data_IF_392925781701
#
_entry.id   IF_392925781701
#
_cell.length_a   1.000
_cell.length_b   1.000
_cell.length_c   1.000
_cell.angle_alpha   90.00
_cell.angle_beta   90.00
_cell.angle_gamma   90.00
#
_symmetry.space_group_name_H-M   'P 1'
#
loop_
_entity.id
_entity.type
_entity.pdbx_description
1 polymer ?
#
# COMPACT_ATOMS: atom_id res chain seq x y z
N UNK A 1 -39.09 5.94 13.36
CA UNK A 1 -38.89 4.76 12.95
C UNK A 1 -37.46 5.11 12.24
N UNK A 2 -36.53 4.74 13.78
CA UNK A 2 -34.89 5.07 13.43
C UNK A 2 -34.83 4.11 12.92
N UNK A 3 -34.75 3.15 11.71
CA UNK A 3 -34.00 1.69 11.32
C UNK A 3 -32.53 1.44 12.19
N UNK A 4 -32.41 0.12 13.06
CA UNK A 4 -31.43 -0.17 13.54
C UNK A 4 -30.31 -0.66 12.90
N UNK A 5 -30.05 -0.24 11.62
CA UNK A 5 -29.23 -0.48 10.84
C UNK A 5 -28.44 0.47 9.79
N UNK A 6 -27.61 1.53 10.50
CA UNK A 6 -26.89 3.13 10.16
C UNK A 6 -25.90 2.05 10.27
N UNK A 7 -25.31 1.29 9.36
CA UNK A 7 -23.89 0.62 9.15
C UNK A 7 -22.99 2.22 8.83
N UNK A 8 -22.45 2.16 9.86
CA UNK A 8 -21.03 3.11 9.30
C UNK A 8 -20.09 2.26 8.45
N UNK A 9 -20.60 1.36 8.15
CA UNK A 9 -19.63 0.08 7.37
C UNK A 9 -19.70 -0.34 5.41
N UNK A 10 -20.96 0.22 4.84
CA UNK A 10 -21.52 0.03 3.76
C UNK A 10 -20.24 0.44 2.72
N UNK A 11 -19.39 1.31 2.91
CA UNK A 11 -18.37 1.31 1.77
C UNK A 11 -17.67 0.19 1.13
N UNK A 12 -17.10 -0.87 2.70
CA UNK A 12 -15.99 -1.90 2.11
C UNK A 12 -16.80 -3.02 2.76
N UNK A 13 -16.14 -4.23 2.78
CA UNK A 13 -16.69 -5.41 3.65
C UNK A 13 -15.19 -5.74 4.96
N UNK A 14 -15.28 -5.16 6.42
CA UNK A 14 -14.69 -5.22 6.80
C UNK A 14 -13.86 -6.55 7.56
N UNK A 15 -12.82 -6.72 7.60
CA UNK A 15 -12.29 -7.86 8.29
C UNK A 15 -12.91 -8.38 9.31
N UNK A 16 -12.75 -9.50 9.33
CA UNK A 16 -13.64 -9.79 10.98
C UNK A 16 -12.94 -9.23 12.05
N UNK A 17 -13.51 -9.43 13.39
CA UNK A 17 -13.15 -9.33 14.68
C UNK A 17 -11.83 -10.15 15.16
N UNK A 18 -12.23 -12.16 14.67
CA UNK A 18 -11.17 -12.76 14.66
C UNK A 18 -10.05 -12.17 14.23
N UNK A 19 -9.87 -12.03 12.82
CA UNK A 19 -8.57 -11.17 12.57
C UNK A 19 -7.67 -10.29 13.47
N UNK A 20 -8.72 -9.34 14.13
CA UNK A 20 -8.35 -8.91 15.23
C UNK A 20 -7.51 -8.84 16.20
N UNK A 21 -8.45 -9.62 17.06
CA UNK A 21 -8.01 -10.60 18.08
C UNK A 21 -6.58 -11.60 18.35
N UNK A 22 -6.65 -11.85 16.62
CA UNK A 22 -5.17 -12.71 16.40
C UNK A 22 -4.02 -11.85 15.95
N UNK A 23 -4.15 -10.75 15.54
CA UNK A 23 -3.21 -9.75 15.26
C UNK A 23 -2.87 -9.27 16.59
N UNK A 24 -3.60 -8.91 17.39
CA UNK A 24 -3.57 -8.01 18.73
C UNK A 24 -2.45 -9.59 20.09
N UNK A 25 -3.23 -10.80 19.61
CA UNK A 25 -2.29 -11.77 20.41
C UNK A 25 -1.22 -12.04 19.97
N UNK A 26 -1.35 -12.06 18.53
CA UNK A 26 0.31 -12.29 18.00
C UNK A 26 1.35 -11.07 18.35
N UNK A 27 0.98 -9.98 18.29
CA UNK A 27 1.76 -8.74 18.63
C UNK A 27 2.09 -8.66 20.32
N UNK A 28 1.05 -9.15 21.20
CA UNK A 28 1.47 -9.30 22.68
C UNK A 28 2.34 -10.39 23.19
N UNK A 29 2.34 -11.20 22.53
CA UNK A 29 3.08 -12.47 22.16
C UNK A 29 4.72 -12.28 22.34
N UNK A 30 5.06 -10.93 21.46
CA UNK A 30 6.13 -10.60 20.99
C UNK A 30 6.53 -9.92 22.31
N UNK A 31 5.98 -9.10 23.08
CA UNK A 31 6.43 -8.23 23.97
C UNK A 31 7.38 -8.26 25.28
N UNK A 32 8.18 -7.71 25.33
CA UNK A 32 8.87 -7.99 27.11
C UNK A 32 7.79 -8.01 27.97
N UNK A 33 8.23 -8.91 28.98
CA UNK A 33 7.48 -9.06 30.37
C UNK A 33 7.29 -7.68 30.68
N UNK A 34 6.28 -7.34 31.41
CA UNK A 34 5.43 -6.13 32.05
C UNK A 34 6.17 -5.07 30.88
N UNK A 35 5.69 -5.20 29.88
CA UNK A 35 5.71 -3.82 28.69
C UNK A 35 4.43 -3.80 28.45
N UNK A 36 4.28 -2.49 28.22
CA UNK A 36 2.78 -1.75 27.52
C UNK A 36 2.58 -1.12 26.48
N UNK A 37 1.96 -1.33 25.19
CA UNK A 37 2.36 -0.79 23.94
C UNK A 37 1.26 0.11 23.59
N UNK A 38 1.51 1.48 22.88
CA UNK A 38 0.30 2.40 22.41
C UNK A 38 0.19 2.61 21.16
N UNK A 39 -0.69 2.83 20.61
CA UNK A 39 -0.62 3.07 18.86
C UNK A 39 -1.97 4.22 19.27
N UNK A 40 -1.14 5.49 18.51
CA UNK A 40 -2.62 6.50 18.09
C UNK A 40 -3.07 6.48 16.51
N UNK A 41 -4.26 7.49 16.34
CA UNK A 41 -4.47 7.29 15.09
C UNK A 41 -3.54 8.09 14.53
N UNK A 42 -4.20 8.62 13.60
CA UNK A 42 -3.24 9.72 12.75
C UNK A 42 -4.08 11.01 13.31
N UNK A 43 -3.26 12.35 12.40
CA UNK A 43 -4.15 13.46 12.70
C UNK A 43 -4.90 13.94 11.87
N UNK A 44 -5.96 14.44 11.52
CA UNK A 44 -6.91 15.22 10.92
C UNK A 44 -6.08 16.71 10.39
N UNK A 45 -5.31 16.11 8.79
CA UNK A 45 -4.40 17.60 8.68
C UNK A 45 -5.15 18.54 8.08
N UNK A 46 -4.64 19.84 8.30
CA UNK A 46 -5.15 21.01 8.28
C UNK A 46 -4.43 20.89 6.73
N UNK A 47 -5.15 22.23 5.66
CA UNK A 47 -5.05 22.42 4.51
C UNK A 47 -5.51 23.74 4.05
N UNK A 48 -6.19 24.73 5.03
CA UNK A 48 -6.42 25.94 4.80
C UNK A 48 -7.56 26.45 6.22
N UNK A 49 -8.47 27.54 6.09
CA UNK A 49 -9.02 28.18 7.40
C UNK A 49 -9.63 27.11 8.49
N UNK A 50 -10.87 26.31 7.95
CA UNK A 50 -11.56 25.40 8.69
C UNK A 50 -11.18 23.77 7.39
N UNK A 51 -10.54 23.65 6.43
CA UNK A 51 -10.62 22.55 5.69
C UNK A 51 -9.32 21.73 6.07
N UNK A 52 -9.98 20.53 5.78
CA UNK A 52 -8.97 19.45 6.35
C UNK A 52 -8.49 18.04 4.87
N UNK A 53 -7.18 17.86 4.70
CA UNK A 53 -7.16 16.64 4.11
C UNK A 53 -8.53 14.95 4.65
N UNK A 54 -9.02 14.62 3.87
CA UNK A 54 -9.37 13.26 4.13
C UNK A 54 -8.86 12.61 5.04
N UNK A 55 -9.61 12.28 6.46
CA UNK A 55 -8.92 10.98 7.22
C UNK A 55 -8.15 10.18 6.48
N UNK A 56 -7.21 9.77 6.84
CA UNK A 56 -6.56 8.74 6.81
C UNK A 56 -6.32 7.70 8.06
N UNK A 57 -6.36 6.64 8.46
CA UNK A 57 -6.05 5.31 9.69
C UNK A 57 -4.96 5.31 9.32
N UNK A 58 -4.07 5.75 10.87
CA UNK A 58 -2.55 5.00 10.81
C UNK A 58 -2.80 3.49 10.63
N UNK A 59 -1.73 3.01 9.67
CA UNK A 59 -2.37 1.52 9.49
C UNK A 59 -1.94 0.55 10.86
N UNK A 60 -0.74 0.44 11.19
CA UNK A 60 -0.88 -0.37 12.71
C UNK A 60 -2.03 -0.55 13.29
N UNK A 61 -2.54 0.57 13.74
CA UNK A 61 -3.95 0.81 14.89
C UNK A 61 -4.67 -0.01 14.23
N UNK A 62 -5.01 0.17 13.06
CA UNK A 62 -5.88 -0.13 12.30
C UNK A 62 -6.11 -1.84 11.99
N UNK A 63 -4.60 -2.34 11.43
CA UNK A 63 -4.19 -3.59 11.73
C UNK A 63 -4.62 -4.25 13.08
N UNK A 64 -4.53 -3.73 13.80
CA UNK A 64 -5.09 -4.45 15.28
C UNK A 64 -6.29 -4.62 15.91
N UNK A 65 -6.84 -3.33 15.52
CA UNK A 65 -8.36 -3.12 15.68
C UNK A 65 -9.42 -2.75 14.92
N UNK A 66 -9.01 -2.38 13.57
CA UNK A 66 -10.53 -2.46 12.64
C UNK A 66 -10.70 -0.95 12.75
N UNK A 67 -10.48 -0.11 13.92
CA UNK A 67 -11.25 0.97 14.07
C UNK A 67 -10.08 1.91 13.17
N UNK A 68 -11.20 2.56 11.85
CA UNK A 68 -11.36 4.02 11.13
C UNK A 68 -11.74 4.77 10.93
N UNK A 69 -11.42 5.79 12.30
CA UNK A 69 -11.56 6.57 12.95
C UNK A 69 -10.80 7.74 13.65
N UNK A 70 -10.69 9.22 13.85
CA UNK A 70 -9.19 10.01 14.43
C UNK A 70 -9.66 10.07 15.68
N UNK A 71 -8.64 9.98 16.18
CA UNK A 71 -9.10 10.46 17.96
C UNK A 71 -9.21 9.33 18.69
N UNK A 72 -8.68 8.29 17.84
CA UNK A 72 -8.57 6.56 18.48
C UNK A 72 -6.98 6.09 19.23
N UNK A 73 -6.91 5.64 20.10
CA UNK A 73 -5.85 5.43 21.14
C UNK A 73 -5.99 4.12 21.60
N UNK A 74 -5.36 2.46 20.78
CA UNK A 74 -4.80 1.21 21.53
C UNK A 74 -3.55 1.14 22.28
N UNK A 75 -4.49 0.61 23.24
CA UNK A 75 -3.25 0.39 24.20
C UNK A 75 -3.25 -1.62 24.45
N UNK A 76 -2.38 -2.13 24.37
CA UNK A 76 -1.75 -3.33 24.97
C UNK A 76 -0.83 -3.51 25.75
N UNK A 77 -1.40 -4.46 26.60
CA UNK A 77 -0.49 -4.49 27.93
C UNK A 77 -0.79 -5.91 28.64
N UNK A 78 -0.26 -6.99 28.22
CA UNK A 78 -0.62 -8.54 28.55
C UNK A 78 -0.21 -8.82 29.53
N UNK A 79 1.15 -8.15 30.59
CA UNK A 79 0.87 -8.11 31.92
C UNK A 79 -0.15 -7.71 33.23
N UNK A 80 -0.86 -6.69 32.66
CA UNK A 80 -1.59 -5.84 33.47
C UNK A 80 -2.54 -6.70 34.36
N UNK A 81 -2.41 -6.51 35.73
CA UNK A 81 -3.15 -7.01 36.55
C UNK A 81 -4.47 -7.60 36.24
N UNK A 82 -5.27 -6.59 36.06
CA UNK A 82 -6.74 -6.58 35.91
C UNK A 82 -6.72 -7.72 34.40
N UNK A 83 -7.15 -8.93 34.28
CA UNK A 83 -7.70 -9.08 32.85
C UNK A 83 -8.03 -8.12 31.93
N UNK A 84 -9.10 -7.04 31.88
CA UNK A 84 -9.76 -6.26 31.42
C UNK A 84 -8.84 -5.39 30.94
N UNK A 85 -7.94 -5.06 31.62
CA UNK A 85 -7.03 -4.18 31.12
C UNK A 85 -5.68 -4.13 30.26
N UNK A 86 -6.02 -5.48 29.83
CA UNK A 86 -4.88 -6.25 28.48
C UNK A 86 -4.90 -5.48 27.54
N UNK A 87 -5.84 -5.47 27.31
CA UNK A 87 -6.36 -4.70 25.55
C UNK A 87 -7.63 -3.31 25.58
N UNK A 88 -7.34 -2.48 25.89
CA UNK A 88 -7.76 -1.12 25.85
C UNK A 88 -7.83 -0.71 24.63
N UNK A 89 -9.55 0.24 24.33
CA UNK A 89 -9.36 0.92 23.13
C UNK A 89 -10.13 2.20 23.71
N UNK A 90 -9.43 3.43 23.17
CA UNK A 90 -10.07 5.06 23.26
C UNK A 90 -10.79 5.33 22.24
N UNK A 91 -11.71 5.86 22.31
CA UNK A 91 -12.45 6.71 21.45
C UNK A 91 -12.78 7.64 21.37
N UNK A 92 -12.98 8.69 20.38
CA UNK A 92 -14.09 10.11 20.47
C UNK A 92 -15.36 9.60 20.97
N UNK A 93 -15.76 10.38 22.05
CA UNK A 93 -17.20 10.74 22.20
C UNK A 93 -18.19 11.46 21.29
N UNK A 94 -19.15 11.13 20.79
CA UNK A 94 -20.26 11.79 20.72
C UNK A 94 -20.62 12.33 21.29
N UNK A 95 -20.84 13.81 20.96
CA UNK A 95 -21.92 15.24 21.85
C UNK A 95 -22.59 15.91 20.79
N UNK A 96 -23.42 16.50 20.73
CA UNK A 96 -24.77 17.16 20.00
C UNK A 96 -23.81 18.19 19.09
N UNK A 97 -22.83 18.36 19.25
CA UNK A 97 -21.94 19.49 18.09
C UNK A 97 -21.34 18.50 17.05
N UNK A 98 -20.69 17.52 17.33
CA UNK A 98 -20.51 16.58 16.84
C UNK A 98 -21.34 16.05 15.54
N UNK A 99 -22.61 15.52 16.63
CA UNK A 99 -23.37 14.64 15.70
C UNK A 99 -23.86 15.83 14.39
N UNK A 100 -23.95 16.90 15.02
CA UNK A 100 -24.84 17.91 13.92
C UNK A 100 -23.98 18.42 12.66
N UNK A 101 -22.41 18.41 13.07
CA UNK A 101 -21.67 19.13 12.17
C UNK A 101 -20.84 17.36 11.53
N UNK A 102 -20.35 16.84 12.48
CA UNK A 102 -19.47 15.86 11.56
C UNK A 102 -20.18 14.48 11.35
N UNK A 103 -20.96 13.88 12.00
CA UNK A 103 -22.27 13.22 12.18
C UNK A 103 -21.85 12.25 13.63
N UNK A 104 -22.32 11.06 13.62
CA UNK A 104 -22.00 10.62 14.61
C UNK A 104 -20.95 9.76 14.62
N UNK A 105 -19.91 9.55 15.73
CA UNK A 105 -18.95 8.56 15.83
C UNK A 105 -18.90 7.42 16.37
N UNK A 106 -18.29 6.42 16.09
CA UNK A 106 -18.42 5.05 16.84
C UNK A 106 -19.19 4.67 18.43
N UNK A 107 -19.74 4.65 18.74
CA UNK A 107 -20.17 3.98 19.86
C UNK A 107 -19.24 2.71 20.57
N UNK A 108 -19.58 2.61 22.00
CA UNK A 108 -18.41 1.44 22.66
C UNK A 108 -19.35 0.23 21.69
N UNK A 109 -20.57 0.14 21.43
CA UNK A 109 -20.54 -1.65 20.82
C UNK A 109 -20.86 -1.46 19.68
N UNK A 110 -20.42 -0.25 18.81
CA UNK A 110 -19.56 -0.75 17.80
C UNK A 110 -18.16 -1.09 17.71
N UNK A 111 -17.67 -0.16 18.50
CA UNK A 111 -15.99 -0.40 18.31
C UNK A 111 -15.59 -1.50 18.77
N UNK A 112 -16.57 -2.06 20.01
CA UNK A 112 -16.46 -3.72 20.20
C UNK A 112 -16.91 -4.43 19.19
N UNK A 113 -18.10 -4.25 18.35
CA UNK A 113 -18.19 -5.50 17.84
C UNK A 113 -16.57 -5.58 16.77
N UNK A 114 -16.45 -4.36 16.02
CA UNK A 114 -15.05 -3.96 14.83
C UNK A 114 -13.92 -4.43 16.08
N UNK A 115 -13.60 -4.08 16.77
CA UNK A 115 -11.95 -4.44 17.08
C UNK A 115 -11.87 -5.93 17.96
N UNK A 116 -13.06 -6.29 18.47
CA UNK A 116 -13.37 -7.48 19.34
C UNK A 116 -12.83 -6.98 20.74
N UNK A 117 -12.44 -5.81 20.73
CA UNK A 117 -11.95 -5.65 22.50
C UNK A 117 -13.00 -5.28 23.14
N UNK A 118 -12.98 -5.58 24.65
CA UNK A 118 -14.38 -5.68 24.94
C UNK A 118 -13.55 -4.71 26.37
N UNK A 119 -12.98 -3.92 26.76
CA UNK A 119 -12.90 -2.92 27.54
C UNK A 119 -12.32 -1.60 26.72
N UNK A 120 -13.60 -0.73 26.18
CA UNK A 120 -13.69 0.69 25.83
C UNK A 120 -14.03 1.97 26.22
N UNK A 121 -12.79 2.99 26.62
CA UNK A 121 -13.05 4.07 27.47
C UNK A 121 -13.69 4.81 26.03
N UNK A 122 -13.75 6.17 26.44
CA UNK A 122 -13.78 7.61 25.99
C UNK A 122 -12.47 8.42 26.05
N UNK A 123 -11.71 8.94 25.11
CA UNK A 123 -10.65 9.81 24.87
C UNK A 123 -10.04 10.43 26.21
N UNK A 124 -11.17 10.97 26.83
CA UNK A 124 -11.20 12.06 27.98
C UNK A 124 -10.37 11.26 29.19
N UNK A 125 -10.47 9.79 28.89
CA UNK A 125 -10.50 9.08 30.05
C UNK A 125 -9.14 8.64 30.32
N UNK A 126 -8.54 9.05 28.74
CA UNK A 126 -6.92 8.10 28.79
C UNK A 126 -6.10 8.24 29.91
N UNK A 127 -5.72 9.58 30.07
CA UNK A 127 -4.97 10.02 30.83
C UNK A 127 -4.54 9.38 32.19
N UNK A 128 -5.76 9.41 32.73
CA UNK A 128 -6.26 8.97 33.74
C UNK A 128 -5.69 7.59 33.86
N UNK A 129 -6.26 6.65 33.13
CA UNK A 129 -5.88 5.15 32.61
C UNK A 129 -4.86 4.96 32.71
N UNK A 130 -4.02 5.21 31.64
CA UNK A 130 -2.87 5.78 30.97
C UNK A 130 -2.03 5.18 32.44
N UNK A 131 -2.32 6.23 33.46
CA UNK A 131 -1.40 6.70 34.36
C UNK A 131 -1.66 5.68 35.46
N UNK A 132 -2.26 4.81 35.78
CA UNK A 132 -2.44 3.44 36.20
C UNK A 132 -1.85 2.51 35.88
N UNK A 133 -2.10 2.59 34.68
CA UNK A 133 -1.06 1.26 34.05
C UNK A 133 0.21 1.55 33.94
N UNK A 134 0.72 2.77 33.67
CA UNK A 134 2.36 3.03 33.73
C UNK A 134 2.92 2.59 35.26
N UNK A 135 2.32 2.87 36.72
CA UNK A 135 2.80 2.15 37.73
C UNK A 135 2.95 0.51 37.21
N UNK A 136 2.49 -0.09 36.66
CA UNK A 136 2.55 -1.73 36.31
C UNK A 136 3.83 -2.38 35.47
N UNK A 137 4.26 -1.04 34.46
CA UNK A 137 5.20 -1.69 33.56
C UNK A 137 6.26 -1.23 33.14
N UNK A 138 7.07 -1.66 33.05
CA UNK A 138 8.74 -1.00 32.87
C UNK A 138 9.26 -0.28 31.60
N UNK A 139 8.55 -0.94 30.76
CA UNK A 139 8.73 -0.10 29.31
C UNK A 139 7.85 -0.27 28.36
N UNK A 140 7.49 0.97 27.63
CA UNK A 140 6.69 1.32 26.57
C UNK A 140 7.18 1.04 25.38
N UNK A 141 6.48 0.55 24.77
CA UNK A 141 6.54 0.09 23.01
C UNK A 141 5.45 1.21 22.45
N UNK A 142 6.47 1.96 21.59
CA UNK A 142 6.09 3.20 20.44
C UNK A 142 6.08 2.32 19.26
N UNK A 143 4.97 3.36 18.39
CA UNK A 143 4.70 2.72 17.44
C UNK A 143 5.19 4.11 16.44
N UNK A 144 6.82 4.11 16.20
CA UNK A 144 7.79 5.28 15.02
C UNK A 144 7.83 4.62 13.91
N UNK A 145 7.46 5.54 12.84
CA UNK A 145 7.32 5.26 11.60
C UNK A 145 8.94 4.95 11.30
N UNK A 146 9.60 3.73 11.01
CA UNK A 146 10.81 3.53 10.52
C UNK A 146 10.50 2.78 8.91
N UNK A 147 9.84 3.07 8.45
CA UNK A 147 10.04 2.89 7.05
C UNK A 147 10.80 3.30 6.23
N UNK A 148 11.91 2.61 5.37
CA UNK A 148 13.41 3.25 5.02
C UNK A 148 12.73 4.29 3.86
N UNK A 149 11.48 4.25 3.53
CA UNK A 149 11.52 5.39 2.52
C UNK A 149 10.78 6.56 3.57
N UNK A 150 10.44 6.54 4.73
CA UNK A 150 9.93 7.89 4.98
C UNK A 150 10.75 8.80 4.84
N UNK A 151 10.40 10.01 4.45
CA UNK A 151 10.85 11.36 4.59
C UNK A 151 10.09 12.07 5.07
N UNK A 152 9.39 12.33 6.65
CA UNK A 152 8.55 13.36 6.64
C UNK A 152 8.93 14.21 7.50
N UNK A 153 8.97 15.63 7.22
CA UNK A 153 9.84 16.90 8.62
C UNK A 153 8.34 17.29 9.35
N UNK A 154 7.08 16.65 8.90
CA UNK A 154 6.03 17.13 9.92
C UNK A 154 5.82 16.36 11.11
N UNK A 155 5.43 16.65 12.43
CA UNK A 155 5.44 16.14 13.58
C UNK A 155 3.76 15.26 13.88
N UNK A 156 4.14 13.90 13.76
CA UNK A 156 2.96 13.03 14.05
C UNK A 156 2.26 13.53 15.52
N UNK A 157 1.63 12.81 15.39
CA UNK A 157 1.10 12.72 16.22
C UNK A 157 1.51 11.61 17.90
N UNK A 158 2.07 10.22 16.64
CA UNK A 158 3.03 9.68 17.55
C UNK A 158 4.36 10.59 18.15
N UNK A 159 4.79 11.44 17.09
CA UNK A 159 6.02 11.75 18.27
C UNK A 159 5.66 12.56 19.58
N UNK A 160 4.36 13.30 19.12
CA UNK A 160 3.76 14.23 20.24
C UNK A 160 3.78 13.26 21.30
N UNK A 161 2.99 12.25 21.32
CA UNK A 161 2.86 11.25 22.26
C UNK A 161 3.92 10.83 22.90
N UNK A 162 5.00 10.02 22.23
CA UNK A 162 6.22 9.63 23.19
C UNK A 162 7.39 10.99 23.22
N UNK A 163 6.91 12.05 22.95
CA UNK A 163 7.49 13.34 23.71
C UNK A 163 7.13 13.59 24.62
N UNK A 164 5.59 13.31 25.10
CA UNK A 164 4.72 13.35 26.46
C UNK A 164 5.23 12.53 27.37
N UNK A 165 5.38 10.88 26.96
CA UNK A 165 5.38 10.04 27.68
C UNK A 165 6.84 10.13 28.04
N UNK A 166 8.18 10.63 27.48
CA UNK A 166 9.80 10.51 27.75
C UNK A 166 9.31 11.57 29.03
N UNK A 167 8.91 12.46 28.67
CA UNK A 167 8.76 13.74 29.63
C UNK A 167 8.30 13.66 30.55
N UNK A 168 6.70 12.72 30.96
CA UNK A 168 5.87 12.16 32.01
C UNK A 168 6.45 11.47 32.88
N UNK A 169 7.12 10.22 32.26
CA UNK A 169 7.58 8.92 32.87
C UNK A 169 9.15 8.07 32.33
N UNK A 170 9.97 9.21 32.81
CA UNK A 170 11.62 9.54 32.61
C UNK A 170 11.92 8.01 32.99
N UNK A 171 11.75 7.57 33.69
CA UNK A 171 12.31 6.37 34.28
C UNK A 171 11.95 4.63 33.92
N UNK A 172 10.72 5.42 32.55
CA UNK A 172 10.59 3.78 32.12
C UNK A 172 11.46 3.78 30.71
N UNK A 173 11.63 2.37 30.41
CA UNK A 173 12.29 2.00 29.22
C UNK A 173 11.70 2.36 28.13
N UNK A 174 12.43 2.38 26.63
CA UNK A 174 11.46 2.53 25.22
C UNK A 174 11.59 1.35 24.75
N UNK A 175 10.72 1.01 24.05
CA UNK A 175 11.10 -0.10 22.58
C UNK A 175 10.40 0.32 21.62
N UNK A 176 10.72 -0.47 20.37
CA UNK A 176 10.29 -0.30 18.78
C UNK A 176 8.93 -0.91 18.64
N UNK A 177 7.57 -1.20 18.67
CA UNK A 177 6.95 -1.70 18.09
C UNK A 177 7.20 -2.08 16.55
N UNK A 178 7.71 -1.29 15.41
CA UNK A 178 7.74 -1.23 14.08
C UNK A 178 8.12 -2.99 13.82
N UNK A 179 9.56 -3.54 14.48
CA UNK A 179 9.98 -4.78 14.10
C UNK A 179 9.18 -5.89 14.45
N UNK A 180 8.16 -5.91 15.38
CA UNK A 180 6.96 -6.69 15.51
C UNK A 180 6.34 -6.31 14.08
N UNK A 181 5.74 -5.80 14.07
CA UNK A 181 4.83 -5.14 13.25
C UNK A 181 5.01 -5.61 11.89
N UNK A 182 6.31 -5.24 11.60
CA UNK A 182 6.79 -5.70 10.19
C UNK A 182 7.12 -6.91 9.81
N UNK A 183 7.25 -8.00 10.66
CA UNK A 183 7.12 -9.38 10.96
C UNK A 183 5.69 -9.68 10.62
N UNK A 184 4.68 -9.17 11.35
CA UNK A 184 3.17 -9.67 11.70
C UNK A 184 2.52 -9.09 9.72
N UNK A 185 2.72 -8.15 9.73
CA UNK A 185 2.06 -7.29 8.48
C UNK A 185 2.85 -8.00 7.02
N UNK A 186 3.91 -8.31 7.20
CA UNK A 186 4.84 -8.90 6.00
C UNK A 186 3.92 -10.16 5.43
N UNK A 187 3.41 -11.06 6.40
CA UNK A 187 3.04 -12.22 5.88
C UNK A 187 1.14 -12.22 6.24
N UNK A 188 0.43 -11.94 4.58
CA UNK A 188 -0.71 -11.66 5.19
C UNK A 188 -2.16 -12.65 5.50
N UNK A 189 -2.23 -12.65 5.97
CA UNK A 189 -4.18 -13.36 6.15
C UNK A 189 -5.21 -13.80 5.13
N UNK A 190 -5.82 -14.96 5.17
CA UNK A 190 -6.53 -14.68 3.64
C UNK A 190 -7.62 -13.90 3.76
N UNK A 191 -7.92 -13.66 5.00
CA UNK A 191 -9.00 -11.99 4.82
C UNK A 191 -8.24 -10.82 4.19
N UNK A 192 -7.07 -10.44 4.52
CA UNK A 192 -6.16 -9.66 4.02
C UNK A 192 -5.80 -9.80 2.22
N UNK A 193 -5.80 -10.98 1.62
CA UNK A 193 -5.29 -11.35 0.87
C UNK A 193 -6.68 -11.01 -0.11
N UNK A 194 -7.92 -11.43 0.28
CA UNK A 194 -9.50 -11.23 -0.46
C UNK A 194 -9.64 -9.66 -0.61
N UNK A 195 -9.32 -8.85 0.56
CA UNK A 195 -9.17 -7.28 0.29
C UNK A 195 -8.19 -7.11 -0.75
N UNK A 196 -7.09 -6.97 -0.81
CA UNK A 196 -6.38 -6.75 -1.93
C UNK A 196 -6.99 -7.48 -3.53
N UNK A 197 -7.10 -8.58 -3.53
CA UNK A 197 -7.98 -9.30 -4.62
C UNK A 197 -8.81 -8.40 -4.75
N UNK A 198 -9.45 -7.79 -3.79
CA UNK A 198 -11.16 -7.05 -4.23
C UNK A 198 -10.48 -5.64 -4.43
N UNK A 199 -9.75 -5.25 -4.25
CA UNK A 199 -8.92 -3.85 -4.69
C UNK A 199 -8.09 -3.98 -5.67
N UNK A 200 -7.36 -5.30 -6.80
CA UNK A 200 -7.02 -5.39 -7.88
C UNK A 200 -8.52 -5.58 -9.08
N UNK A 201 -9.26 -6.18 -8.09
CA UNK A 201 -10.82 -6.35 -9.07
C UNK A 201 -11.17 -5.15 -9.53
N UNK A 202 -10.93 -4.22 -8.20
CA UNK A 202 -11.91 -2.81 -9.08
C UNK A 202 -10.89 -1.67 -9.90
N UNK A 203 -9.57 -2.38 -9.90
CA UNK A 203 -9.02 -1.62 -10.55
C UNK A 203 -8.96 -2.49 -12.24
N UNK A 204 -9.08 -3.37 -12.28
CA UNK A 204 -9.20 -4.20 -13.01
C UNK A 204 -10.76 -3.41 -14.37
N UNK A 205 -11.57 -2.90 -13.32
CA UNK A 205 -12.83 -2.47 -14.30
C UNK A 205 -12.11 -1.10 -14.59
N UNK A 206 -11.19 -0.23 -14.04
CA UNK A 206 -11.03 1.30 -14.19
C UNK A 206 -9.94 0.90 -15.44
N UNK A 207 -9.11 0.27 -15.66
CA UNK A 207 -8.02 -0.35 -16.38
C UNK A 207 -8.80 -0.61 -18.07
N UNK A 208 -9.74 -1.19 -18.12
CA UNK A 208 -10.96 -1.66 -18.85
C UNK A 208 -11.75 -0.71 -19.31
N UNK A 209 -12.13 0.40 -18.40
CA UNK A 209 -12.72 1.41 -18.90
C UNK A 209 -11.92 2.40 -19.96
N UNK A 210 -10.70 2.60 -18.89
CA UNK A 210 -9.64 3.23 -20.16
C UNK A 210 -9.14 2.55 -21.70
N UNK A 211 -9.04 1.58 -21.73
CA UNK A 211 -9.14 0.70 -22.75
C UNK A 211 -10.08 1.00 -23.99
N UNK A 212 -11.16 1.55 -23.75
CA UNK A 212 -12.22 1.85 -24.72
C UNK A 212 -12.47 3.39 -24.69
N UNK A 213 -12.28 4.16 -23.63
CA UNK A 213 -12.02 5.56 -23.45
C UNK A 213 -11.05 6.40 -24.07
N UNK A 214 -9.71 5.68 -24.20
CA UNK A 214 -8.20 6.35 -24.50
C UNK A 214 -8.46 6.68 -26.56
N UNK A 215 -8.33 7.41 -26.83
CA UNK A 215 -7.89 8.03 -27.98
C UNK A 215 -7.13 9.18 -28.28
N UNK A 216 -6.49 9.26 -29.61
CA UNK A 216 -5.93 10.87 -29.72
C UNK A 216 -6.82 12.24 -29.21
N UNK A 217 -5.75 12.48 -28.82
CA UNK A 217 -6.55 14.15 -28.39
C UNK A 217 -7.21 14.47 -26.61
N UNK A 218 -7.13 13.01 -26.22
CA UNK A 218 -7.78 12.75 -25.04
C UNK A 218 -6.40 13.65 -23.80
N UNK A 219 -6.93 14.38 -22.61
CA UNK A 219 -6.21 14.72 -22.26
C UNK A 219 -5.50 13.40 -20.69
N UNK A 220 -4.49 13.39 -20.11
CA UNK A 220 -4.22 13.01 -19.22
C UNK A 220 -5.03 12.84 -18.09
N UNK A 221 -5.51 14.03 -17.36
CA UNK A 221 -6.61 14.11 -16.32
C UNK A 221 -7.90 13.29 -16.77
N UNK A 222 -8.65 13.36 -18.35
CA UNK A 222 -9.23 13.02 -18.13
C UNK A 222 -9.81 11.54 -18.06
N UNK A 223 -8.39 10.99 -18.46
CA UNK A 223 -8.04 9.17 -17.88
C UNK A 223 -8.28 9.21 -16.68
N UNK A 224 -7.83 10.34 -15.75
CA UNK A 224 -7.88 10.06 -14.06
C UNK A 224 -9.54 10.37 -14.05
N UNK A 225 -10.11 11.15 -14.11
CA UNK A 225 -11.43 11.05 -14.27
C UNK A 225 -12.22 9.98 -14.35
N UNK A 226 -12.08 9.33 -15.17
CA UNK A 226 -12.56 7.65 -15.50
C UNK A 226 -12.37 6.81 -14.78
N UNK A 227 -10.49 6.70 -14.31
CA UNK A 227 -10.72 6.09 -13.13
C UNK A 227 -11.36 6.25 -11.66
N UNK A 228 -11.29 7.64 -11.03
CA UNK A 228 -12.40 7.66 -9.92
C UNK A 228 -13.31 7.47 -9.87
N UNK A 229 -14.03 7.64 -11.45
CA UNK A 229 -15.83 7.33 -12.10
C UNK A 229 -15.58 5.82 -11.43
N UNK A 230 -14.79 4.92 -12.03
CA UNK A 230 -15.05 3.49 -11.59
C UNK A 230 -14.49 2.78 -10.02
N UNK A 231 -13.39 3.72 -9.80
CA UNK A 231 -12.81 3.34 -8.19
C UNK A 231 -14.68 3.49 -6.85
N UNK A 232 -14.71 4.51 -7.20
CA UNK A 232 -15.70 5.41 -6.17
C UNK A 232 -16.98 4.03 -6.66
N UNK A 233 -17.52 4.03 -7.92
CA UNK A 233 -18.69 3.44 -7.95
C UNK A 233 -18.68 1.71 -7.46
N UNK A 234 -17.44 1.68 -7.27
CA UNK A 234 -17.18 0.17 -6.78
C UNK A 234 -16.49 0.06 -5.57
N UNK A 235 -16.74 1.19 -4.46
CA UNK A 235 -16.29 1.06 -3.10
C UNK A 235 -15.28 1.35 -2.78
N UNK A 236 -14.28 1.32 -3.73
CA UNK A 236 -12.93 1.93 -3.59
C UNK A 236 -13.79 3.83 -2.76
N UNK A 237 -12.08 4.07 -1.81
CA UNK A 237 -12.20 5.40 -1.23
C UNK A 237 -11.63 6.57 -2.78
N UNK A 238 -10.66 5.58 -3.29
CA UNK A 238 -10.28 6.00 -4.55
C UNK A 238 -8.73 5.34 -4.79
N UNK A 239 -7.48 6.43 -5.45
CA UNK A 239 -6.24 5.78 -5.76
C UNK A 239 -5.69 5.25 -4.49
N UNK A 240 -4.86 4.07 -4.48
CA UNK A 240 -4.49 4.08 -3.46
C UNK A 240 -3.23 4.69 -3.05
N UNK A 241 -2.75 4.87 -4.27
CA UNK A 241 -1.38 6.23 -4.46
C UNK A 241 -1.62 7.17 -5.25
N UNK A 242 -1.04 8.50 -5.73
CA UNK A 242 -0.84 9.88 -6.43
C UNK A 242 -1.26 9.12 -7.71
N UNK A 243 -2.10 9.04 -8.68
CA UNK A 243 -1.75 8.37 -9.77
C UNK A 243 -0.96 8.91 -11.28
N UNK A 244 -0.28 7.91 -11.79
CA UNK A 244 0.39 8.02 -12.50
C UNK A 244 0.14 8.29 -13.71
N UNK A 245 -0.67 8.91 -14.86
CA UNK A 245 -0.60 8.94 -16.05
C UNK A 245 0.17 9.19 -17.22
N UNK A 246 0.96 9.14 -17.89
CA UNK A 246 2.12 9.66 -18.60
C UNK A 246 2.22 9.46 -19.94
N UNK A 247 1.53 10.18 -20.67
CA UNK A 247 2.24 10.20 -22.23
C UNK A 247 2.92 10.75 -23.11
N UNK A 248 3.89 9.97 -24.43
CA UNK A 248 4.69 10.13 -24.32
C UNK A 248 6.23 10.08 -23.52
N UNK A 249 7.19 10.88 -23.83
CA UNK A 249 8.30 11.11 -23.22
C UNK A 249 7.85 11.48 -21.73
N UNK A 250 6.83 11.75 -21.37
CA UNK A 250 6.54 11.78 -19.59
C UNK A 250 6.69 10.38 -18.96
N UNK A 251 6.32 9.37 -20.08
CA UNK A 251 6.70 8.22 -19.50
C UNK A 251 8.15 7.74 -18.28
N UNK A 252 8.75 8.62 -19.11
CA UNK A 252 10.52 8.44 -18.74
C UNK A 252 10.51 9.47 -17.41
N UNK A 253 9.68 10.04 -16.66
CA UNK A 253 9.92 10.33 -15.44
C UNK A 253 8.76 9.17 -14.39
N UNK A 254 9.86 8.69 -13.43
CA UNK A 254 8.99 7.56 -12.81
C UNK A 254 7.93 7.85 -11.94
N UNK A 255 8.11 8.83 -11.67
CA UNK A 255 6.96 9.85 -10.43
C UNK A 255 5.99 11.20 -11.29
N UNK A 256 5.60 10.74 -12.72
CA UNK A 256 5.13 11.96 -13.19
C UNK A 256 3.73 11.97 -12.33
N UNK A 257 2.98 12.93 -11.88
CA UNK A 257 1.95 13.09 -11.19
C UNK A 257 1.29 14.52 -11.95
N UNK A 258 1.57 14.94 -12.89
CA UNK A 258 0.83 16.13 -12.93
C UNK A 258 0.04 15.80 -14.23
N UNK A 259 -0.02 14.63 -14.58
CA UNK A 259 -1.47 14.87 -15.12
C UNK A 259 -2.20 15.57 -16.56
N UNK A 260 -1.40 16.22 -16.82
CA UNK A 260 -1.73 17.77 -17.60
C UNK A 260 -1.68 17.47 -19.30
N UNK A 261 -0.34 16.59 -19.88
CA UNK A 261 -0.62 16.40 -21.14
C UNK A 261 -1.61 15.74 -22.15
N UNK A 262 -1.73 16.61 -23.38
CA UNK A 262 -2.54 15.73 -23.89
C UNK A 262 -2.08 14.57 -25.16
N UNK A 263 -2.50 13.13 -24.79
CA UNK A 263 -2.17 12.25 -25.52
C UNK A 263 -2.43 12.14 -27.20
N UNK A 264 -1.25 11.81 -27.80
CA UNK A 264 -0.92 12.29 -29.25
C UNK A 264 -0.90 10.64 -29.67
N UNK A 265 -1.78 10.81 -30.99
CA UNK A 265 -0.90 9.59 -32.09
C UNK A 265 0.17 9.19 -32.29
N UNK A 266 -0.17 7.77 -32.02
CA UNK A 266 1.86 7.28 -32.21
C UNK A 266 2.18 7.46 -30.79
N UNK A 267 1.88 7.76 -29.88
CA UNK A 267 2.42 7.57 -28.70
C UNK A 267 1.90 6.88 -27.42
N UNK A 268 2.63 5.96 -26.72
CA UNK A 268 1.70 5.38 -25.58
C UNK A 268 1.48 6.35 -24.34
N UNK A 269 0.80 5.67 -23.66
CA UNK A 269 0.41 6.33 -22.15
C UNK A 269 0.67 4.91 -21.45
N UNK A 270 2.00 5.64 -20.43
CA UNK A 270 2.44 4.48 -18.74
C UNK A 270 1.55 5.18 -18.10
N UNK A 271 0.68 4.10 -17.41
CA UNK A 271 -0.82 4.39 -16.46
C UNK A 271 -0.35 3.31 -15.18
N UNK A 272 0.63 4.19 -14.33
CA UNK A 272 0.70 3.68 -12.62
C UNK A 272 -0.98 3.84 -12.10
N UNK A 273 -1.34 2.83 -11.70
CA UNK A 273 -2.55 3.52 -11.20
C UNK A 273 -3.00 2.30 -10.55
N UNK A 274 -4.01 2.67 -9.22
CA UNK A 274 -4.98 1.43 -8.75
C UNK A 274 -5.55 1.86 -7.74
N UNK A 275 -6.76 1.17 -7.37
CA UNK A 275 -7.70 1.38 -6.20
C UNK A 275 -6.94 0.73 -4.90
N UNK A 276 -7.74 1.48 -3.95
CA UNK A 276 -7.58 1.17 -2.75
C UNK A 276 -9.22 0.47 -1.79
N UNK A 277 -9.01 -0.41 -1.47
CA UNK A 277 -10.16 -1.22 -0.67
C UNK A 277 -9.90 -1.54 0.54
N UNK A 278 -11.01 -0.90 1.29
CA UNK A 278 -11.39 -1.48 2.76
C UNK A 278 -9.73 -1.27 4.02
N UNK A 279 -8.95 -0.31 3.33
CA UNK A 279 -7.21 0.34 3.61
C UNK A 279 -6.42 -0.53 2.78
N UNK A 280 -6.55 -1.63 1.75
CA UNK A 280 -5.84 -2.43 1.27
C UNK A 280 -5.36 -2.21 -0.05
N UNK A 281 -4.26 -1.76 -0.47
CA UNK A 281 -3.91 -0.95 -1.83
C UNK A 281 -3.57 -1.63 -2.68
N UNK A 282 -4.00 -1.52 -3.89
CA UNK A 282 -3.68 -2.78 -5.10
C UNK A 282 -2.65 -1.58 -5.72
N UNK A 283 -1.26 -2.37 -6.52
CA UNK A 283 -0.53 -1.52 -7.36
C UNK A 283 -0.08 -1.90 -8.88
N UNK A 284 -0.45 -1.40 -9.45
CA UNK A 284 -0.55 -1.65 -11.49
C UNK A 284 0.05 -0.91 -12.30
N UNK A 285 0.76 -1.02 -12.89
CA UNK A 285 1.14 -0.40 -14.27
C UNK A 285 0.89 -1.06 -15.30
N UNK A 286 0.01 -0.61 -16.62
CA UNK A 286 0.00 -0.89 -17.87
C UNK A 286 0.76 0.35 -19.18
N UNK A 287 1.16 0.00 -19.82
CA UNK A 287 1.49 1.30 -20.73
C UNK A 287 0.48 0.62 -21.92
N UNK A 288 -0.18 1.14 -22.91
CA UNK A 288 -1.00 1.20 -23.74
C UNK A 288 -0.53 2.42 -24.99
N UNK A 289 -0.84 1.58 -26.03
CA UNK A 289 -1.04 2.82 -26.81
C UNK A 289 -2.04 3.44 -27.47
N UNK A 290 -1.73 5.16 -27.66
CA UNK A 290 -2.77 6.40 -27.60
C UNK A 290 -4.05 5.86 -29.05
N UNK A 291 -3.43 5.18 -30.07
CA UNK A 291 -4.07 4.97 -31.32
C UNK A 291 -5.06 3.64 -31.33
N UNK A 292 -4.72 2.93 -30.74
CA UNK A 292 -4.94 1.97 -30.03
C UNK A 292 -3.98 0.49 -30.78
N UNK A 293 -2.93 0.87 -31.47
CA UNK A 293 -2.03 -0.07 -32.43
C UNK A 293 -0.34 0.26 -31.70
N UNK A 294 0.33 -0.63 -31.36
CA UNK A 294 1.90 -0.51 -30.78
C UNK A 294 2.52 -0.65 -32.54
N UNK A 295 2.95 0.63 -32.38
CA UNK A 295 4.30 0.28 -33.40
C UNK A 295 5.52 -0.78 -33.22
N UNK A 296 6.02 -1.21 -34.07
CA UNK A 296 6.79 -2.22 -34.26
C UNK A 296 7.83 -2.08 -33.07
N UNK A 297 8.65 -0.74 -32.95
CA UNK A 297 9.97 -0.62 -31.98
C UNK A 297 8.70 -0.81 -30.47
N UNK A 298 7.82 -0.17 -30.70
CA UNK A 298 6.95 0.21 -28.97
C UNK A 298 6.61 -1.94 -28.46
N UNK A 299 6.31 -2.75 -29.42
CA UNK A 299 6.21 -3.85 -29.07
C UNK A 299 7.03 -4.63 -28.91
N UNK A 300 8.00 -4.28 -29.71
CA UNK A 300 9.19 -5.61 -29.03
C UNK A 300 10.03 -4.77 -28.12
N UNK A 301 9.81 -3.22 -27.50
CA UNK A 301 10.18 -2.91 -26.02
C UNK A 301 9.28 -3.51 -25.02
N UNK A 302 7.92 -3.29 -25.39
CA UNK A 302 6.91 -3.80 -24.65
C UNK A 302 7.21 -5.54 -24.12
N UNK A 303 7.15 -5.97 -25.23
CA UNK A 303 7.29 -7.84 -25.10
C UNK A 303 8.61 -8.26 -24.25
N UNK A 304 9.67 -7.22 -24.52
CA UNK A 304 10.85 -7.81 -23.35
C UNK A 304 10.75 -6.85 -21.96
N UNK A 305 10.11 -5.73 -21.80
CA UNK A 305 9.18 -5.78 -20.46
C UNK A 305 8.37 -6.68 -19.76
N UNK A 306 7.63 -7.52 -20.93
CA UNK A 306 6.72 -8.89 -20.25
C UNK A 306 7.51 -9.78 -19.81
N UNK A 307 8.60 -10.33 -20.75
CA UNK A 307 9.25 -10.80 -20.63
C UNK A 307 9.87 -11.35 -19.20
N UNK A 308 10.76 -9.82 -19.04
CA UNK A 308 11.39 -9.64 -17.83
C UNK A 308 10.51 -9.85 -16.41
N UNK A 309 8.93 -9.71 -16.77
CA UNK A 309 7.96 -9.56 -15.19
C UNK A 309 7.62 -10.87 -15.22
N UNK A 310 7.54 -11.21 -16.38
CA UNK A 310 6.90 -13.09 -16.51
C UNK A 310 8.31 -13.91 -15.66
N UNK A 311 9.81 -13.83 -16.12
CA UNK A 311 10.42 -14.54 -15.25
C UNK A 311 11.16 -13.71 -14.02
N UNK A 312 10.87 -12.67 -13.53
CA UNK A 312 10.87 -12.31 -12.46
C UNK A 312 9.90 -12.93 -11.46
N UNK A 313 8.66 -12.60 -11.98
CA UNK A 313 7.30 -13.45 -10.84
C UNK A 313 7.97 -14.61 -10.57
N UNK A 314 8.22 -15.35 -11.89
CA UNK A 314 8.60 -17.12 -11.18
C UNK A 314 9.80 -17.30 -9.94
N UNK A 315 10.38 -16.06 -9.71
CA UNK A 315 11.51 -15.71 -8.70
C UNK A 315 11.15 -15.52 -7.20
N UNK A 316 9.75 -14.94 -7.39
CA UNK A 316 9.16 -14.69 -5.98
C UNK A 316 9.04 -15.96 -5.35
N UNK A 317 9.29 -17.30 -4.60
CA UNK A 317 9.27 -18.02 -3.96
C UNK A 317 9.54 -18.17 -2.45
N UNK A 318 9.34 -19.37 -1.75
CA UNK A 318 9.68 -19.18 0.02
C UNK A 318 11.36 -19.81 0.04
N UNK A 319 12.04 -19.10 0.43
CA UNK A 319 13.30 -19.19 0.47
C UNK A 319 14.51 -18.31 -0.15
N UNK A 320 13.31 -17.43 -1.54
CA UNK A 320 14.58 -16.38 -2.12
C UNK A 320 14.96 -15.43 -1.14
N UNK A 321 15.82 -14.88 -1.60
CA UNK A 321 16.69 -13.63 -0.44
C UNK A 321 16.51 -12.29 -1.93
N UNK A 322 16.07 -11.34 -0.82
CA UNK A 322 15.65 -9.92 -1.75
C UNK A 322 16.80 -9.39 -2.70
N UNK A 323 18.19 -9.62 -2.56
CA UNK A 323 19.28 -9.11 -2.98
C UNK A 323 19.50 -9.97 -4.33
N UNK A 324 19.16 -11.16 -4.39
CA UNK A 324 19.56 -12.42 -5.36
C UNK A 324 18.16 -12.44 -5.93
N UNK A 325 17.02 -11.97 -5.94
CA UNK A 325 15.88 -11.67 -6.71
C UNK A 325 16.26 -10.62 -7.56
N UNK A 326 16.99 -9.46 -7.29
CA UNK A 326 17.21 -8.14 -8.04
C UNK A 326 18.60 -8.49 -8.67
N UNK A 327 19.48 -9.27 -8.25
CA UNK A 327 20.62 -9.68 -9.34
C UNK A 327 20.34 -10.62 -10.62
N UNK A 328 19.54 -11.75 -10.25
CA UNK A 328 18.69 -12.21 -11.76
C UNK A 328 17.97 -11.52 -12.20
N UNK A 329 16.75 -10.53 -11.69
CA UNK A 329 16.13 -9.69 -12.48
C UNK A 329 17.27 -8.96 -13.31
N UNK A 330 17.94 -8.30 -12.93
CA UNK A 330 19.71 -7.44 -12.88
C UNK A 330 20.03 -8.33 -14.70
N UNK A 331 20.08 -9.60 -14.20
CA UNK A 331 20.44 -10.40 -15.59
C UNK A 331 19.58 -10.41 -16.76
N UNK A 332 18.20 -10.86 -16.24
CA UNK A 332 17.49 -10.75 -17.02
C UNK A 332 16.98 -9.26 -18.33
N UNK A 333 17.11 -8.43 -17.04
CA UNK A 333 17.28 -7.53 -17.80
C UNK A 333 18.05 -6.78 -19.04
N UNK A 334 19.41 -7.25 -18.40
CA UNK A 334 20.68 -7.35 -20.15
C UNK A 334 20.25 -7.79 -20.78
N UNK A 335 20.19 -9.01 -20.26
CA UNK A 335 19.55 -9.51 -21.88
C UNK A 335 18.51 -8.70 -22.37
N UNK A 336 18.07 -8.71 -22.36
CA UNK A 336 16.31 -8.22 -23.58
C UNK A 336 17.34 -6.58 -23.53
N UNK A 337 17.83 -5.60 -22.73
CA UNK A 337 18.69 -4.67 -23.41
C UNK A 337 19.29 -4.78 -24.48
N UNK A 338 20.24 -5.80 -24.48
CA UNK A 338 21.11 -6.21 -25.34
C UNK A 338 20.56 -6.87 -26.76
N UNK A 339 19.59 -7.31 -26.96
CA UNK A 339 18.20 -7.70 -27.71
C UNK A 339 17.94 -6.39 -28.45
N UNK A 340 17.20 -5.76 -27.37
CA UNK A 340 16.90 -4.23 -28.01
C UNK A 340 18.08 -3.27 -28.48
N UNK A 341 19.20 -3.74 -29.01
CA UNK A 341 20.50 -3.14 -29.58
C UNK A 341 20.39 -1.80 -28.66
N UNK A 342 20.23 -1.58 -27.38
CA UNK A 342 19.79 -0.77 -26.21
C UNK A 342 21.55 -1.06 -25.94
N UNK A 343 21.92 -2.01 -25.48
CA UNK A 343 23.52 -2.13 -24.76
C UNK A 343 24.22 -3.32 -25.37
N UNK A 344 25.74 -3.04 -25.78
CA UNK A 344 26.18 -3.55 -26.04
C UNK A 344 27.53 -4.43 -25.57
N UNK A 345 27.86 -5.11 -25.97
CA UNK A 345 29.21 -6.16 -25.46
C UNK A 345 29.99 -5.65 -24.52
N UNK A 346 30.13 -3.95 -25.11
CA UNK A 346 31.55 -3.69 -24.90
C UNK A 346 30.99 -2.55 -22.86
N UNK A 347 29.63 -1.85 -22.91
CA UNK A 347 28.75 -1.56 -21.91
C UNK A 347 28.85 -2.34 -20.52
N UNK A 348 28.53 -3.70 -21.04
CA UNK A 348 28.90 -4.67 -19.79
C UNK A 348 29.84 -5.25 -19.70
N UNK A 349 31.16 -5.42 -20.45
CA UNK A 349 32.55 -5.81 -20.31
C UNK A 349 33.15 -4.76 -18.95
N UNK A 350 32.85 -3.70 -19.12
CA UNK A 350 33.25 -1.79 -19.08
C UNK A 350 32.14 -1.94 -17.83
N UNK A 351 31.01 -2.25 -17.17
CA UNK A 351 29.68 -1.44 -16.17
C UNK A 351 30.54 -1.88 -14.55
N UNK A 352 30.24 -1.06 -13.94
CA UNK A 352 31.19 -0.65 -12.68
C UNK A 352 30.00 -1.67 -12.31
N UNK A 353 30.16 -2.58 -11.31
CA UNK A 353 29.53 -3.68 -10.29
C UNK A 353 28.60 -2.62 -9.56
N UNK A 354 28.75 -1.64 -8.76
CA UNK A 354 27.55 -1.31 -8.08
C UNK A 354 27.17 -0.08 -8.84
N UNK A 355 27.12 -0.14 -10.38
CA UNK A 355 25.79 0.73 -11.16
C UNK A 355 26.07 -0.67 -12.67
N UNK A 356 25.36 -0.86 -12.82
CA UNK A 356 25.11 -2.31 -13.40
C UNK A 356 24.77 -1.54 -14.53
N UNK A 357 25.11 -2.15 -16.18
CA UNK A 357 24.71 -1.24 -17.54
C UNK A 357 23.36 -1.08 -17.87
N UNK A 358 22.49 -1.86 -17.28
CA UNK A 358 21.00 -2.11 -16.93
C UNK A 358 20.46 -0.77 -16.59
N UNK A 359 21.18 -0.48 -15.58
CA UNK A 359 20.59 0.88 -14.47
C UNK A 359 20.20 2.16 -15.62
N UNK A 360 21.15 2.10 -16.44
CA UNK A 360 20.90 3.24 -18.13
C UNK A 360 18.88 3.25 -18.59
N UNK A 361 18.81 1.84 -18.45
CA UNK A 361 17.36 2.12 -19.04
C UNK A 361 15.98 1.43 -17.65
N UNK A 362 16.57 0.88 -17.04
CA UNK A 362 15.86 0.43 -15.99
C UNK A 362 17.04 1.02 -14.88
N UNK A 363 16.30 1.59 -13.74
CA UNK A 363 17.36 2.57 -12.67
C UNK A 363 16.33 2.33 -11.31
N UNK A 364 15.23 1.41 -11.18
CA UNK A 364 14.33 1.69 -9.98
C UNK A 364 14.56 -0.14 -9.83
N UNK A 365 13.50 -0.25 -8.18
CA UNK A 365 13.60 -2.12 -7.76
C UNK A 365 12.84 -2.51 -8.59
N UNK A 366 12.39 -3.80 -8.95
CA UNK A 366 11.82 -4.53 -9.07
C UNK A 366 10.40 -5.08 -8.65
N UNK A 367 10.65 -5.28 -7.55
CA UNK A 367 8.92 -5.53 -6.78
C UNK A 367 9.34 -4.33 -5.10
N UNK A 368 8.30 -4.87 -4.46
CA UNK A 368 8.19 -4.22 -3.31
C UNK A 368 7.14 -5.16 -2.26
N UNK A 369 7.32 -4.50 -1.32
CA UNK A 369 6.03 -5.11 -0.44
C UNK A 369 4.64 -4.76 -0.79
N UNK A 370 3.36 -5.13 -0.90
CA UNK A 370 2.20 -4.22 -0.85
C UNK A 370 0.65 -5.09 0.13
N UNK A 371 0.44 -3.74 0.64
CA UNK A 371 -0.80 -4.73 1.98
C UNK A 371 -1.10 -3.58 1.68
N UNK A 372 -1.92 -2.81 3.50
CA UNK A 372 -2.13 -1.66 4.12
C UNK A 372 -1.46 -0.46 3.23
N UNK A 373 -0.60 -0.39 3.46
CA UNK A 373 0.50 0.34 2.51
C UNK A 373 0.89 -0.03 1.23
N UNK A 374 0.47 0.92 -0.28
CA UNK A 374 1.24 0.52 -1.17
C UNK A 374 2.55 0.70 -1.00
N UNK A 375 3.92 0.78 -0.90
CA UNK A 375 4.96 0.32 0.04
C UNK A 375 4.99 -0.13 1.54
N UNK A 376 4.55 -1.32 1.74
CA UNK A 376 4.23 -2.01 2.99
C UNK A 376 5.41 -2.02 3.73
N UNK A 377 4.79 -2.78 4.66
CA UNK A 377 6.08 -3.19 5.87
C UNK A 377 6.81 -4.65 5.47
N UNK A 378 8.12 -4.86 5.23
CA UNK A 378 8.91 -6.34 4.93
C UNK A 378 10.49 -6.01 5.36
N UNK A 379 10.70 -7.76 6.48
CA UNK A 379 11.72 -8.02 6.35
C UNK A 379 13.09 -8.28 5.12
N UNK A 380 13.31 -7.18 4.65
CA UNK A 380 14.30 -7.54 3.15
C UNK A 380 15.52 -8.04 2.89
N UNK A 381 15.90 -8.39 4.75
CA UNK A 381 17.19 -9.53 4.82
C UNK A 381 16.79 -11.11 5.06
N UNK A 382 15.49 -10.46 5.74
CA UNK A 382 14.88 -12.49 5.75
C UNK A 382 14.64 -12.73 4.17
N UNK A 383 14.41 -14.43 4.14
CA UNK A 383 14.05 -15.06 3.10
C UNK A 383 12.61 -14.84 2.93
N UNK A 384 11.90 -15.00 1.09
CA UNK A 384 11.06 -14.87 1.19
C UNK A 384 9.62 -16.26 1.89
N UNK A 385 8.83 -15.85 2.14
CA UNK A 385 7.81 -16.63 2.84
C UNK A 385 6.93 -16.92 1.78
N UNK A 386 6.14 -17.76 2.04
CA UNK A 386 4.54 -18.02 1.57
C UNK A 386 3.50 -16.99 2.18
N UNK A 387 2.37 -16.32 1.28
CA UNK A 387 1.71 -15.41 1.94
C UNK A 387 2.13 -14.19 2.24
N UNK A 388 3.33 -13.61 1.68
CA UNK A 388 3.95 -12.35 1.24
C UNK A 388 3.62 -12.40 0.09
N UNK A 389 3.39 -10.85 -0.20
CA UNK A 389 2.56 -10.25 -1.39
C UNK A 389 3.53 -9.11 -2.29
N UNK A 390 3.75 -8.92 -2.95
CA UNK A 390 4.70 -8.31 -3.63
C UNK A 390 4.33 -7.90 -5.07
N UNK A 391 4.61 -6.51 -5.68
CA UNK A 391 4.27 -6.23 -6.81
C UNK A 391 5.73 -6.48 -8.14
N UNK A 392 5.46 -6.61 -8.71
CA UNK A 392 6.81 -7.04 -10.24
C UNK A 392 6.47 -5.75 -11.17
N UNK A 393 7.38 -5.06 -11.38
CA UNK A 393 7.31 -3.82 -11.51
C UNK A 393 8.34 -3.64 -12.46
N UNK A 394 9.34 -4.69 -13.49
CA UNK A 394 10.45 -3.87 -14.12
C UNK A 394 9.43 -2.91 -15.40
N UNK A 395 10.78 -2.44 -15.95
CA UNK A 395 10.49 -1.00 -16.85
C UNK A 395 11.39 -0.93 -17.85
N UNK A 396 11.57 -0.89 -19.03
CA UNK A 396 12.46 0.16 -20.43
C UNK A 396 12.12 1.78 -20.27
N UNK A 397 13.00 2.28 -20.08
CA UNK A 397 12.83 4.15 -20.20
C UNK A 397 13.60 4.33 -21.54
N UNK A 398 13.34 4.96 -23.02
CA UNK A 398 14.27 5.62 -23.54
C UNK A 398 13.74 6.88 -23.61
N UNK A 399 14.43 7.57 -23.00
CA UNK A 399 14.02 9.47 -23.55
C UNK A 399 14.53 9.43 -24.97
N UNK A 400 15.25 9.24 -25.32
CA UNK A 400 15.55 9.48 -26.66
C UNK A 400 15.27 8.73 -27.84
N UNK A 401 14.29 8.06 -27.48
CA UNK A 401 13.15 7.61 -28.77
C UNK A 401 12.22 7.99 -27.58
N UNK A 402 11.56 8.99 -26.77
CA UNK A 402 10.46 9.70 -26.42
C UNK A 402 9.67 8.91 -25.74
N UNK A 403 10.06 7.69 -25.40
CA UNK A 403 8.79 6.88 -24.68
C UNK A 403 9.14 5.47 -23.79
N UNK A 404 8.65 4.95 -22.57
CA UNK A 404 8.87 4.23 -21.23
C UNK A 404 8.13 3.30 -21.50
N UNK A 405 8.27 2.12 -21.19
CA UNK A 405 7.20 0.88 -20.72
C UNK A 405 7.88 0.89 -19.17
N UNK A 406 6.37 0.52 -18.54
CA UNK A 406 6.66 -0.13 -17.34
C UNK A 406 5.18 -1.49 -17.19
N UNK A 407 5.14 -2.09 -16.81
CA UNK A 407 3.87 -3.46 -16.64
C UNK A 407 4.71 -3.92 -15.44
N UNK A 408 3.36 -4.05 -14.70
CA UNK A 408 2.82 -4.68 -13.15
C UNK A 408 1.84 -5.10 -12.94
N UNK A 409 2.15 -6.21 -11.90
CA UNK A 409 1.02 -7.09 -10.70
C UNK A 409 1.42 -7.23 -9.55
N UNK A 410 0.52 -7.65 -8.95
CA UNK A 410 0.34 -7.41 -7.53
C UNK A 410 0.60 -9.39 -7.36
N UNK A 411 1.37 -10.04 -6.55
CA UNK A 411 1.60 -11.69 -7.12
C UNK A 411 1.79 -11.43 -5.27
N UNK A 412 1.03 -13.58 -4.97
CA UNK A 412 0.95 -13.59 -3.45
C UNK A 412 1.87 -14.90 -3.71
N UNK A 413 3.11 -14.81 -3.02
CA UNK A 413 4.20 -16.29 -2.98
C UNK A 413 3.07 -17.08 -2.44
N UNK A 414 3.37 -18.26 -3.23
CA UNK A 414 2.83 -19.72 -2.76
C UNK A 414 3.57 -20.62 -1.90
N UNK A 415 2.96 -21.98 -1.02
CA UNK A 415 3.87 -22.23 -0.21
C UNK A 415 4.87 -23.61 -0.94
N UNK A 416 4.15 -23.95 -2.46
CA UNK A 416 4.81 -24.79 -3.27
C UNK A 416 4.53 -23.73 -4.61
N UNK A 417 4.89 -24.39 -6.01
CA UNK A 417 4.33 -24.13 -7.27
C UNK A 417 4.52 -22.34 -7.31
N UNK A 418 3.92 -22.05 -8.63
CA UNK A 418 4.33 -20.32 -9.26
C UNK A 418 3.16 -19.28 -8.27
N UNK A 419 3.87 -18.03 -7.73
CA UNK A 419 3.16 -17.33 -7.20
C UNK A 419 1.40 -16.87 -7.74
N UNK A 420 0.59 -16.67 -7.31
CA UNK A 420 -0.75 -16.08 -7.37
C UNK A 420 -0.62 -14.76 -7.86
N UNK A 421 -0.74 -14.80 -9.29
CA UNK A 421 -1.54 -13.36 -9.87
C UNK A 421 -2.76 -13.00 -9.42
N UNK A 422 -2.56 -11.52 -8.68
CA UNK A 422 -4.23 -10.91 -8.27
C UNK A 422 -4.67 -10.39 -9.18
N UNK A 423 -4.01 -10.35 -10.54
CA UNK A 423 -4.54 -9.16 -11.59
C UNK A 423 -4.34 -9.85 -12.92
N UNK A 424 -4.52 -11.35 -13.11
CA UNK A 424 -4.38 -12.40 -13.82
C UNK A 424 -5.25 -11.77 -14.69
N UNK A 425 -6.81 -11.01 -14.42
CA UNK A 425 -7.97 -11.04 -15.70
C UNK A 425 -7.84 -9.16 -16.33
N UNK A 426 -6.29 -8.54 -15.74
CA UNK A 426 -6.15 -7.68 -16.49
C UNK A 426 -5.47 -7.63 -17.87
N UNK A 427 -6.41 -6.59 -18.95
CA UNK A 427 -4.81 -7.26 -20.20
C UNK A 427 -4.22 -7.11 -20.00
N UNK A 428 -2.98 -7.34 -20.91
CA UNK A 428 -1.18 -7.19 -20.35
C UNK A 428 -0.64 -8.13 -21.92
N UNK A 429 -1.41 -8.65 -22.31
CA UNK A 429 -0.85 -9.28 -23.75
C UNK A 429 -1.25 -8.08 -24.76
N UNK A 430 -0.12 -7.91 -25.87
CA UNK A 430 -0.06 -7.19 -26.72
C UNK A 430 -1.32 -6.98 -28.15
N UNK A 431 -1.98 -8.08 -28.12
CA UNK A 431 -2.96 -8.60 -28.73
C UNK A 431 -4.54 -8.41 -28.68
N UNK A 432 -4.42 -8.34 -27.00
CA UNK A 432 -6.01 -8.58 -26.25
C UNK A 432 -5.60 -6.83 -26.08
N UNK A 433 -4.85 -5.97 -25.51
CA UNK A 433 -4.98 -4.83 -25.69
C UNK A 433 -5.24 -3.94 -26.95
N UNK A 434 -4.66 -4.24 -27.90
CA UNK A 434 -4.98 -3.92 -28.97
C UNK A 434 -6.45 -4.14 -29.69
N UNK A 435 -7.27 -5.53 -29.45
CA UNK A 435 -8.33 -6.05 -29.98
C UNK A 435 -9.38 -5.46 -28.79
N UNK A 436 -9.28 -5.17 -27.79
CA UNK A 436 -10.22 -4.20 -27.00
C UNK A 436 -10.23 -2.93 -27.40
N UNK A 437 -9.30 -2.33 -27.60
CA UNK A 437 -9.34 -0.99 -28.08
C UNK A 437 -10.04 -0.95 -29.05
N UNK A 438 -9.98 -1.47 -30.33
CA UNK A 438 -10.29 -1.23 -31.10
C UNK A 438 -11.57 -2.33 -31.81
N UNK A 439 -12.14 -2.66 -30.31
CA UNK A 439 -13.72 -3.24 -30.77
C UNK A 439 -15.23 -2.54 -30.68
#
# INVERSE_FOLDING_TARGET
>A
LVGSEMCIRDRYRPLSNSFYKNSRKAFMAELKPKSLAVFNSNDIYPIGADSTLPFEQHRDIFYLSGIDQEESILVLFPNAYEKKQREILFIRKTDEHIAIWEGAKLTKAQAKDISGIKTIYWLEDFESVFKKLSTQCDTFYFNTNEHYRQSVETQTREDRFIKWCKKQYPAHSNAKSNPILQKLRSIKDDEEIKQLQTACDITEKGIRRLLSFLKPGIWEYELEAELVHEFLRNRSKGFAYEPIIASGINANILHYTQNNQQCKAGELVLLDVAAEYGNYSADLTRTIPVSGVFTKRQREVYNSVLRVKNEATKLLIPGMIWKDFHLEVGKLMTSELQGLGLLDKADIQNENPDNPAYKKYFMHGTAHHLGLNTHDYGLLHLPMEANMVFTVEPGIYIPHEGFGVRLEDDVVIQKSGAPTNLMKNIPIEVEDIESIMNS
#
